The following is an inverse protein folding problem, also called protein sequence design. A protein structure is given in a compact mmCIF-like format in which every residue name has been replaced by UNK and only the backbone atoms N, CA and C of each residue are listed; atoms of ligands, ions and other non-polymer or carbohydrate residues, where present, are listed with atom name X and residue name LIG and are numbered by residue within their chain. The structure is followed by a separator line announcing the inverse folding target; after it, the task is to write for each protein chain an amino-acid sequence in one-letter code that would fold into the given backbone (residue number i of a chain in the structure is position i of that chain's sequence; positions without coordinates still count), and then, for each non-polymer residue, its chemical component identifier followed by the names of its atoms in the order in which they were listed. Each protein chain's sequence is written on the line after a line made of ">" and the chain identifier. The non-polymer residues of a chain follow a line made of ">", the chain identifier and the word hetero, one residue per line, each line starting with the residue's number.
data_IF_508233612060
#
_entry.id   IF_508233612060
#
_cell.length_a   1.000
_cell.length_b   1.000
_cell.length_c   1.000
_cell.angle_alpha   90.00
_cell.angle_beta   90.00
_cell.angle_gamma   90.00
#
_symmetry.space_group_name_H-M   'P 1'
#
loop_
_entity.id
_entity.type
_entity.pdbx_description
1 polymer ?
#
# COMPACT_ATOMS: atom_id res chain seq x y z
N UNK A 1 34.52 -25.99 -0.55
CA UNK A 1 33.33 -25.79 -1.18
C UNK A 1 32.26 -25.57 0.19
N UNK A 2 31.64 -24.97 0.89
CA UNK A 2 30.66 -24.40 1.27
C UNK A 2 30.18 -23.02 1.85
N UNK A 3 29.57 -22.40 0.59
CA UNK A 3 29.09 -20.99 0.33
C UNK A 3 28.21 -21.05 1.55
N UNK A 4 28.08 -19.73 2.48
CA UNK A 4 27.19 -19.21 3.39
C UNK A 4 26.59 -18.10 2.59
N UNK A 5 24.98 -18.33 2.96
CA UNK A 5 23.92 -17.66 2.09
C UNK A 5 23.62 -16.81 2.53
N UNK A 6 24.46 -15.56 2.73
CA UNK A 6 24.38 -14.60 3.14
C UNK A 6 25.44 -12.79 2.59
N UNK A 7 24.90 -12.18 1.80
CA UNK A 7 25.49 -10.96 1.06
C UNK A 7 26.29 -10.20 1.69
N UNK A 8 27.20 -10.47 2.52
CA UNK A 8 28.24 -9.76 3.35
C UNK A 8 29.72 -9.84 2.81
N UNK A 9 30.13 -10.28 1.84
CA UNK A 9 31.47 -10.18 1.80
C UNK A 9 32.14 -8.52 1.17
N UNK A 10 32.62 -8.01 2.22
CA UNK A 10 33.55 -6.83 1.82
C UNK A 10 35.16 -8.00 1.25
N UNK A 11 35.37 -7.53 0.55
CA UNK A 11 36.59 -8.16 -0.49
C UNK A 11 36.60 -8.42 -1.04
N UNK A 12 36.89 -7.28 -2.27
CA UNK A 12 38.12 -7.40 -2.95
C UNK A 12 37.74 -8.17 -4.82
N UNK A 13 37.23 -7.35 -5.39
CA UNK A 13 37.21 -7.90 -6.82
C UNK A 13 38.32 -7.48 -8.02
N UNK A 14 39.35 -7.79 -8.58
CA UNK A 14 40.48 -7.03 -8.90
C UNK A 14 40.29 -7.58 -10.43
N UNK A 15 38.94 -7.66 -11.00
CA UNK A 15 39.27 -8.39 -12.63
C UNK A 15 37.79 -7.27 -13.29
N UNK A 16 37.72 -5.88 -12.55
CA UNK A 16 36.57 -4.68 -13.16
C UNK A 16 36.61 -4.34 -14.32
N UNK A 17 37.96 -4.58 -14.66
CA UNK A 17 38.46 -3.63 -16.00
C UNK A 17 39.26 -4.71 -16.95
N UNK A 18 38.31 -5.08 -17.60
CA UNK A 18 38.63 -5.45 -19.30
C UNK A 18 37.16 -6.30 -19.89
N UNK A 19 36.50 -5.43 -20.83
CA UNK A 19 36.21 -6.39 -22.09
C UNK A 19 35.32 -4.34 -22.56
N UNK A 20 35.65 -3.91 -23.54
CA UNK A 20 35.55 -3.95 -25.11
C UNK A 20 35.57 -3.15 -25.58
N UNK A 21 36.32 -2.49 -26.09
CA UNK A 21 36.26 -1.21 -26.81
C UNK A 21 35.88 -1.11 -28.46
N UNK A 22 34.75 -0.98 -28.74
CA UNK A 22 34.18 -0.95 -30.08
C UNK A 22 34.28 0.84 -30.41
N UNK A 23 34.84 1.79 -31.43
CA UNK A 23 34.23 2.84 -32.08
C UNK A 23 33.20 2.68 -32.97
N UNK A 24 32.93 3.77 -33.30
CA UNK A 24 31.56 3.41 -34.74
C UNK A 24 30.14 3.51 -33.79
N UNK A 25 29.16 3.93 -33.23
CA UNK A 25 27.90 4.10 -33.69
C UNK A 25 27.49 5.46 -33.50
N UNK A 26 27.13 6.55 -34.22
CA UNK A 26 26.40 7.46 -34.04
C UNK A 26 24.62 7.29 -34.21
N UNK A 27 24.11 7.63 -32.83
CA UNK A 27 22.40 7.94 -33.51
C UNK A 27 21.44 7.62 -32.22
N UNK A 28 20.86 8.94 -31.58
CA UNK A 28 19.68 8.75 -31.17
C UNK A 28 19.73 7.97 -29.69
N UNK A 29 19.52 9.25 -28.78
CA UNK A 29 19.53 9.15 -26.96
C UNK A 29 17.34 9.60 -26.82
N UNK A 30 16.87 8.59 -27.18
CA UNK A 30 15.66 8.29 -26.38
C UNK A 30 15.19 7.50 -25.67
N UNK A 31 15.62 7.19 -24.56
CA UNK A 31 15.58 6.30 -23.22
C UNK A 31 14.36 7.09 -22.06
N UNK A 32 13.01 7.33 -22.78
CA UNK A 32 12.37 7.55 -21.49
C UNK A 32 13.23 6.94 -19.97
N UNK A 33 13.57 8.17 -18.88
CA UNK A 33 13.94 7.93 -17.75
C UNK A 33 12.75 7.25 -16.46
N UNK A 34 12.50 6.28 -15.95
CA UNK A 34 11.24 6.37 -15.46
C UNK A 34 11.08 6.82 -13.68
N UNK A 35 12.68 8.04 -13.74
CA UNK A 35 12.65 8.94 -12.23
C UNK A 35 13.43 10.03 -12.49
N UNK A 36 12.65 11.19 -13.16
CA UNK A 36 12.94 12.21 -13.15
C UNK A 36 12.23 13.43 -12.72
N UNK A 37 12.33 13.73 -11.49
CA UNK A 37 12.01 14.64 -10.01
C UNK A 37 13.51 15.61 -10.67
N UNK A 38 13.30 15.79 -11.45
CA UNK A 38 14.32 17.86 -11.86
C UNK A 38 13.40 18.78 -12.54
N UNK A 39 13.33 19.99 -11.63
CA UNK A 39 13.11 21.21 -12.44
C UNK A 39 12.58 21.31 -13.71
N UNK A 40 11.67 21.80 -14.03
CA UNK A 40 11.04 22.52 -15.22
C UNK A 40 9.77 22.72 -15.45
N UNK A 41 8.45 22.72 -15.20
CA UNK A 41 7.50 22.12 -15.81
C UNK A 41 5.99 22.54 -14.52
N UNK A 42 6.55 23.70 -14.05
CA UNK A 42 5.24 24.34 -13.46
C UNK A 42 4.62 24.95 -14.63
N UNK A 43 4.10 24.27 -16.36
CA UNK A 43 3.11 25.62 -17.03
C UNK A 43 1.86 25.79 -16.37
N UNK A 44 1.65 27.28 -16.52
CA UNK A 44 0.81 28.21 -16.15
C UNK A 44 -0.37 27.59 -16.88
N UNK A 45 -0.72 27.09 -17.73
CA UNK A 45 -1.82 26.82 -18.50
C UNK A 45 -2.60 25.68 -17.77
N UNK A 46 -1.85 24.64 -17.25
CA UNK A 46 -1.95 23.88 -15.97
C UNK A 46 -3.03 24.65 -14.49
N UNK A 47 -2.21 25.21 -14.16
CA UNK A 47 -2.79 26.03 -12.92
C UNK A 47 -4.80 26.51 -13.25
N UNK A 48 -4.69 26.57 -14.10
CA UNK A 48 -6.45 26.47 -14.23
C UNK A 48 -7.31 25.27 -13.74
N UNK A 49 -6.76 24.07 -14.04
CA UNK A 49 -6.71 23.12 -14.70
C UNK A 49 -6.81 22.21 -13.47
N UNK A 50 -5.80 22.72 -12.67
CA UNK A 50 -5.79 22.22 -10.67
C UNK A 50 -6.64 23.12 -10.32
N UNK A 51 -7.14 24.32 -10.71
CA UNK A 51 -7.67 24.94 -9.80
C UNK A 51 -9.66 24.51 -10.16
N UNK A 52 -9.63 23.99 -11.06
CA UNK A 52 -11.48 23.30 -11.33
C UNK A 52 -11.07 22.02 -10.71
N UNK A 53 -10.04 21.35 -10.65
CA UNK A 53 -9.97 19.90 -9.96
C UNK A 53 -10.13 20.19 -8.57
N UNK A 54 -8.98 21.13 -8.19
CA UNK A 54 -9.54 21.19 -6.79
C UNK A 54 -10.88 22.49 -6.23
N UNK A 55 -11.76 23.14 -6.86
CA UNK A 55 -12.68 23.13 -6.99
C UNK A 55 -13.73 21.85 -7.02
N UNK A 56 -13.72 21.40 -7.97
CA UNK A 56 -14.33 19.86 -8.21
C UNK A 56 -14.27 18.99 -6.67
N UNK A 57 -13.09 19.29 -6.10
CA UNK A 57 -12.85 17.94 -4.99
C UNK A 57 -12.84 19.00 -3.34
N UNK A 58 -12.93 20.28 -3.74
CA UNK A 58 -13.80 20.78 -2.71
C UNK A 58 -15.44 21.02 -2.44
N UNK A 59 -15.75 21.09 -3.69
CA UNK A 59 -17.48 20.59 -3.51
C UNK A 59 -18.15 19.42 -3.62
N UNK A 60 -17.08 18.20 -3.37
CA UNK A 60 -17.01 17.12 -3.26
C UNK A 60 -17.18 16.29 -1.62
N UNK A 61 -15.63 17.53 -1.02
CA UNK A 61 -15.50 17.64 0.33
C UNK A 61 -17.35 18.10 1.00
N UNK A 62 -17.51 19.33 0.36
CA UNK A 62 -18.99 20.33 0.78
C UNK A 62 -19.93 19.32 0.84
N UNK A 63 -20.25 18.73 0.20
CA UNK A 63 -21.18 17.62 0.02
C UNK A 63 -20.84 16.57 1.10
N UNK A 64 -20.12 16.01 1.18
CA UNK A 64 -19.70 15.19 2.34
C UNK A 64 -19.95 15.79 3.64
N UNK A 65 -19.53 17.12 3.97
CA UNK A 65 -20.14 17.54 5.46
C UNK A 65 -21.46 18.15 5.32
N UNK A 66 -22.19 18.49 4.80
CA UNK A 66 -23.26 18.57 3.99
C UNK A 66 -24.34 17.62 4.22
N UNK A 67 -24.38 16.62 4.04
CA UNK A 67 -25.03 15.07 3.88
C UNK A 67 -25.16 15.04 5.60
N UNK A 68 -25.53 15.52 6.69
CA UNK A 68 -25.32 14.75 7.85
C UNK A 68 -25.29 13.29 8.37
N UNK A 69 -24.40 12.83 7.50
CA UNK A 69 -24.13 11.47 8.04
C UNK A 69 -22.56 12.08 8.46
N UNK A 70 -22.58 12.19 10.02
CA UNK A 70 -21.18 12.70 11.16
C UNK A 70 -20.35 11.22 11.05
N UNK A 71 -20.26 10.83 9.80
CA UNK A 71 -18.78 9.94 9.24
C UNK A 71 -17.61 10.18 10.49
N UNK A 72 -17.18 9.53 11.20
CA UNK A 72 -16.73 9.92 12.64
C UNK A 72 -15.77 10.41 12.57
N UNK A 73 -14.52 10.50 13.39
CA UNK A 73 -13.69 11.34 13.71
C UNK A 73 -12.16 11.17 12.43
N UNK A 74 -12.28 10.03 12.06
CA UNK A 74 -12.00 9.66 10.55
C UNK A 74 -13.14 9.15 9.54
N UNK A 75 -12.77 9.46 8.30
CA UNK A 75 -13.38 9.54 7.32
C UNK A 75 -13.07 7.98 6.38
N UNK A 76 -13.55 6.82 6.94
CA UNK A 76 -13.71 5.65 5.96
C UNK A 76 -13.59 5.36 4.65
N UNK A 77 -14.78 6.18 4.04
CA UNK A 77 -15.17 5.73 2.82
C UNK A 77 -13.96 6.25 1.72
N UNK A 78 -13.56 7.50 2.24
CA UNK A 78 -12.71 8.03 1.52
C UNK A 78 -11.19 7.75 1.85
N UNK A 79 -10.59 6.84 2.67
CA UNK A 79 -9.48 6.14 2.81
C UNK A 79 -9.59 5.24 2.23
N UNK A 80 -10.92 3.90 2.24
CA UNK A 80 -11.07 3.06 0.77
C UNK A 80 -11.06 3.41 -0.02
N UNK A 81 -11.62 4.52 -0.89
CA UNK A 81 -11.21 4.80 -1.93
C UNK A 81 -10.16 5.24 -2.32
N UNK A 82 -9.41 5.75 -1.61
CA UNK A 82 -8.11 6.19 -2.10
C UNK A 82 -6.98 4.86 -1.74
N UNK A 83 -6.94 3.83 -1.17
CA UNK A 83 -6.49 2.40 -0.52
C UNK A 83 -6.62 1.63 -2.19
N UNK A 84 -7.90 1.89 -2.46
CA UNK A 84 -8.43 1.32 -3.53
C UNK A 84 -7.67 1.26 -4.94
N UNK A 85 -7.59 2.99 -5.13
CA UNK A 85 -7.12 4.05 -5.93
C UNK A 85 -5.71 3.77 -6.13
N UNK A 86 -5.32 3.03 -5.35
CA UNK A 86 -3.41 2.80 -5.37
C UNK A 86 -3.36 1.17 -5.87
N UNK A 87 -4.31 0.45 -5.41
CA UNK A 87 -4.21 -0.96 -6.01
C UNK A 87 -4.19 -1.09 -7.40
N UNK A 88 -3.33 -1.57 -8.20
CA UNK A 88 -3.61 -1.82 -9.86
C UNK A 88 -4.46 -2.68 -9.88
N UNK A 89 -4.70 -3.10 -11.65
CA UNK A 89 -5.03 -4.20 -11.41
C UNK A 89 -4.99 -5.75 -11.01
N UNK A 90 -5.36 -6.29 -10.11
CA UNK A 90 -5.42 -7.48 -9.60
C UNK A 90 -6.10 -8.25 -10.25
N UNK A 91 -5.58 -9.83 -10.78
CA UNK A 91 -6.50 -11.08 -11.23
C UNK A 91 -7.45 -11.31 -10.07
N UNK A 92 -8.64 -12.03 -10.43
CA UNK A 92 -9.25 -13.24 -8.99
C UNK A 92 -8.43 -14.22 -8.84
N UNK A 93 -8.69 -14.54 -7.30
CA UNK A 93 -7.58 -15.80 -7.03
C UNK A 93 -8.42 -17.29 -7.56
N UNK A 94 -7.72 -18.26 -8.31
CA UNK A 94 -7.82 -18.75 -9.07
C UNK A 94 -8.86 -20.15 -7.71
N UNK A 95 -9.61 -20.64 -8.02
CA UNK A 95 -10.46 -21.78 -7.29
C UNK A 95 -9.14 -22.86 -6.74
N UNK A 96 -8.45 -23.28 -7.66
CA UNK A 96 -7.20 -24.13 -7.39
C UNK A 96 -6.55 -23.84 -5.93
N UNK A 97 -5.69 -21.98 -6.12
CA UNK A 97 -5.21 -21.54 -5.19
C UNK A 97 -5.72 -21.31 -3.97
N UNK A 98 -7.13 -21.43 -4.16
CA UNK A 98 -8.00 -21.22 -2.95
C UNK A 98 -7.99 -22.46 -2.19
N UNK A 99 -8.21 -23.67 -2.98
CA UNK A 99 -8.10 -25.24 -2.04
C UNK A 99 -7.05 -25.43 -1.74
N UNK A 100 -5.84 -24.98 -2.47
CA UNK A 100 -4.36 -25.05 -1.85
C UNK A 100 -4.26 -24.40 -0.55
N UNK A 101 -4.23 -23.30 -0.77
CA UNK A 101 -4.64 -22.45 0.78
C UNK A 101 -5.28 -22.92 2.01
N UNK A 102 -6.42 -23.34 1.83
CA UNK A 102 -6.81 -24.14 2.84
C UNK A 102 -6.55 -25.02 3.37
N UNK A 103 -5.97 -26.21 2.03
CA UNK A 103 -4.77 -27.18 2.41
C UNK A 103 -3.85 -26.88 3.48
N UNK A 104 -3.05 -25.63 3.10
CA UNK A 104 -1.91 -25.60 3.89
C UNK A 104 -2.20 -25.11 5.03
N UNK A 105 -3.58 -24.40 5.18
CA UNK A 105 -3.41 -23.99 6.51
C UNK A 105 -4.49 -24.79 7.49
N UNK A 106 -4.87 -26.07 6.84
CA UNK A 106 -5.03 -27.04 7.68
C UNK A 106 -4.08 -28.10 7.93
N UNK A 107 -2.84 -28.22 7.56
CA UNK A 107 -1.60 -28.44 7.27
C UNK A 107 -0.23 -28.16 8.75
N UNK A 108 -0.79 -26.83 8.87
CA UNK A 108 -0.23 -26.11 9.25
C UNK A 108 -0.64 -25.75 10.90
N UNK A 109 -2.08 -26.14 10.67
CA UNK A 109 -2.72 -26.26 12.41
C UNK A 109 -2.54 -27.57 12.63
N UNK A 110 -2.52 -29.13 11.92
CA UNK A 110 -1.94 -30.51 12.57
C UNK A 110 -0.69 -30.45 13.24
N UNK A 111 0.63 -29.16 12.45
CA UNK A 111 1.78 -29.12 12.88
C UNK A 111 1.65 -29.02 14.21
N UNK A 112 1.28 -27.49 14.27
CA UNK A 112 0.82 -26.33 15.32
C UNK A 112 0.05 -27.26 16.45
N UNK A 113 -1.09 -28.20 16.27
CA UNK A 113 -1.77 -28.87 17.97
C UNK A 113 -0.78 -29.66 18.46
N UNK A 114 0.26 -30.48 17.47
CA UNK A 114 1.48 -30.88 18.78
C UNK A 114 2.41 -30.46 19.08
N UNK A 115 2.35 -29.33 18.60
CA UNK A 115 3.61 -28.32 18.98
C UNK A 115 3.11 -27.24 20.16
N UNK A 116 1.78 -27.44 20.51
CA UNK A 116 1.29 -26.08 21.31
C UNK A 116 0.42 -26.25 22.19
N UNK A 117 0.20 -26.07 23.52
CA UNK A 117 -0.66 -26.24 24.51
C UNK A 117 -2.44 -25.17 24.27
N UNK A 118 -2.87 -24.76 23.15
CA UNK A 118 -3.66 -23.75 22.68
C UNK A 118 -4.10 -24.62 21.58
N UNK A 119 -5.65 -24.74 21.71
CA UNK A 119 -6.51 -25.41 20.83
C UNK A 119 -6.25 -24.70 19.52
N UNK A 120 -6.53 -25.49 18.50
CA UNK A 120 -6.64 -25.18 16.96
C UNK A 120 -7.71 -23.76 17.10
N UNK A 121 -7.52 -22.80 16.62
CA UNK A 121 -7.89 -21.26 16.41
C UNK A 121 -8.24 -20.69 15.19
N UNK A 122 -7.78 -21.43 14.17
CA UNK A 122 -7.95 -21.31 12.69
C UNK A 122 -9.49 -21.74 12.47
N UNK A 123 -10.60 -20.92 12.11
CA UNK A 123 -11.95 -21.53 11.70
C UNK A 123 -11.95 -21.68 10.28
N UNK A 124 -11.26 -20.44 9.40
CA UNK A 124 -11.32 -20.22 8.05
C UNK A 124 -10.65 -20.21 7.38
N UNK A 125 -9.77 -20.35 6.29
CA UNK A 125 -8.92 -20.66 5.58
C UNK A 125 -9.41 -19.16 4.29
N UNK A 126 -9.06 -17.84 3.83
CA UNK A 126 -9.07 -17.81 2.42
C UNK A 126 -8.15 -16.78 2.07
N UNK A 127 -8.24 -16.76 0.63
CA UNK A 127 -7.08 -16.20 -0.04
C UNK A 127 -8.03 -15.02 -0.41
N UNK A 128 -7.14 -13.72 -0.28
CA UNK A 128 -7.73 -12.49 -0.73
C UNK A 128 -6.43 -11.77 -0.91
N UNK A 129 -7.90 -11.07 -2.43
CA UNK A 129 -6.71 -9.99 -3.18
C UNK A 129 -6.90 -8.87 -2.39
N UNK A 130 -5.60 -7.86 -3.13
CA UNK A 130 -5.35 -6.71 -2.07
C UNK A 130 -6.92 -5.74 -1.82
N UNK A 131 -7.38 -6.01 -2.85
CA UNK A 131 -8.35 -5.45 -2.58
C UNK A 131 -9.64 -5.82 -1.52
N UNK A 132 -9.79 -7.16 -1.94
CA UNK A 132 -10.43 -7.73 -0.72
C UNK A 132 -9.83 -7.68 1.01
N UNK A 133 -8.49 -7.54 0.85
CA UNK A 133 -8.33 -7.52 2.24
C UNK A 133 -8.37 -6.12 2.89
N UNK A 134 -8.09 -4.74 1.86
CA UNK A 134 -9.04 -3.66 2.49
C UNK A 134 -10.66 -3.78 2.78
N UNK A 135 -11.28 -4.26 2.00
CA UNK A 135 -12.97 -4.58 2.37
C UNK A 135 -13.01 -5.51 3.57
N UNK A 136 -12.11 -6.38 4.06
CA UNK A 136 -12.37 -7.41 5.19
C UNK A 136 -11.72 -6.88 6.69
N UNK A 137 -10.89 -6.01 5.97
CA UNK A 137 -10.18 -5.36 8.03
C UNK A 137 -10.43 -4.24 7.89
N UNK A 138 -11.26 -3.65 6.78
CA UNK A 138 -11.44 -1.59 7.45
C UNK A 138 -12.29 -1.92 8.75
N UNK A 139 -12.71 -2.47 9.18
CA UNK A 139 -14.11 -2.45 10.23
C UNK A 139 -12.83 -2.78 11.74
N UNK A 140 -12.08 -3.69 11.62
CA UNK A 140 -10.71 -4.03 12.14
C UNK A 140 -9.78 -2.30 12.74
N UNK A 141 -9.41 -1.76 11.36
CA UNK A 141 -8.78 -0.79 11.72
C UNK A 141 -9.59 0.68 12.07
N UNK A 142 -11.09 0.35 11.99
CA UNK A 142 -11.63 1.40 12.44
C UNK A 142 -11.78 1.47 14.39
N UNK A 143 -12.47 0.20 14.63
CA UNK A 143 -11.99 -0.04 16.06
C UNK A 143 -10.44 0.15 16.56
N UNK A 144 -9.20 0.27 15.62
CA UNK A 144 -8.26 0.45 16.33
C UNK A 144 -8.07 1.86 16.33
N UNK A 145 -8.21 2.62 15.37
CA UNK A 145 -7.78 4.08 14.83
C UNK A 145 -9.27 5.16 15.70
N UNK A 146 -10.57 4.64 15.81
CA UNK A 146 -11.84 5.72 16.20
C UNK A 146 -10.75 6.07 17.69
N UNK A 147 -10.80 5.07 18.73
CA UNK A 147 -10.50 5.75 20.23
C UNK A 147 -9.03 6.85 20.16
N UNK A 148 -8.26 6.45 18.94
CA UNK A 148 -6.89 7.60 18.81
C UNK A 148 -7.56 8.79 18.19
N UNK A 149 -8.53 9.03 17.56
CA UNK A 149 -9.02 10.07 16.65
C UNK A 149 -10.16 10.62 17.65
N UNK A 150 -10.86 10.30 18.35
CA UNK A 150 -11.64 11.00 19.57
C UNK A 150 -10.81 11.54 20.79
N UNK A 151 -9.32 10.73 20.92
CA UNK A 151 -8.79 11.46 22.10
C UNK A 151 -8.07 12.75 21.64
N UNK A 152 -7.71 12.58 20.40
CA UNK A 152 -6.94 13.88 20.14
C UNK A 152 -8.01 15.04 19.73
N UNK A 153 -9.16 14.57 19.16
CA UNK A 153 -10.35 15.63 19.06
C UNK A 153 -10.28 16.35 20.34
N UNK A 154 -10.90 15.44 21.41
CA UNK A 154 -10.83 15.69 23.51
C UNK A 154 -9.77 16.63 23.83
N UNK A 155 -8.47 16.49 23.27
CA UNK A 155 -7.20 17.09 23.74
C UNK A 155 -7.12 18.59 23.42
N UNK A 156 -7.62 18.48 21.85
CA UNK A 156 -7.38 20.27 21.18
C UNK A 156 -8.27 21.10 21.50
N UNK A 157 -9.84 20.57 22.15
CA UNK A 157 -10.30 21.30 22.47
C UNK A 157 -9.97 21.74 24.35
N UNK A 158 -9.37 20.95 24.84
CA UNK A 158 -9.06 21.34 25.84
C UNK A 158 -7.65 22.13 26.21
N UNK A 159 -7.28 22.54 24.87
CA UNK A 159 -5.85 23.16 24.52
C UNK A 159 -6.10 24.39 24.19
N UNK A 160 -7.39 25.07 23.88
CA UNK A 160 -7.91 26.10 23.76
C UNK A 160 -8.19 27.12 24.83
N UNK A 161 -7.42 27.72 25.20
CA UNK A 161 -7.39 29.13 25.99
C UNK A 161 -8.98 29.39 26.20
N UNK A 162 -9.22 30.20 27.13
CA UNK A 162 -10.72 31.08 27.02
C UNK A 162 -10.00 32.60 26.03
#
# INVERSE_FOLDING_TARGET
>A
MADLPFGFSAGDDPDRDKSGKNPDDEGDDTRPNPFGFGSGDFNAPNLGEIFTRLGQMFSGAGSAMAGGKASGPVNYDLARQLASSSIGFVAPVPAATVSAIADAVHLAETWLDGATALPAGTTRAVAWTPKDWIDNTLETWKRLCDPMAEQISTVWASALPE
#
